data_IF_721721845198
#
_entry.id   IF_721721845198
#
_cell.length_a   1.000
_cell.length_b   1.000
_cell.length_c   1.000
_cell.angle_alpha   90.00
_cell.angle_beta   90.00
_cell.angle_gamma   90.00
#
_symmetry.space_group_name_H-M   'P 1'
#
loop_
_entity.id
_entity.type
_entity.pdbx_description
1 polymer ?
#
# COMPACT_ATOMS: atom_id res chain seq x y z
N UNK A 1 0.04 13.69 -7.47
CA UNK A 1 0.76 12.60 -7.31
C UNK A 1 0.52 11.22 -7.17
N UNK A 2 -0.67 11.42 -6.43
CA UNK A 2 -1.70 10.12 -6.23
C UNK A 2 -2.82 10.36 -6.87
N UNK A 3 -3.33 8.88 -7.56
CA UNK A 3 -4.48 8.54 -7.84
C UNK A 3 -5.48 9.34 -7.13
N UNK A 4 -6.76 8.89 -8.05
CA UNK A 4 -8.07 8.55 -6.61
C UNK A 4 -7.73 7.94 -5.69
N UNK A 5 -8.14 8.21 -4.08
CA UNK A 5 -8.10 7.27 -3.10
C UNK A 5 -9.26 6.42 -3.13
N UNK A 6 -8.80 5.07 -2.24
CA UNK A 6 -9.54 3.80 -2.20
C UNK A 6 -10.95 4.38 -1.47
N UNK A 7 -10.97 5.11 -0.92
CA UNK A 7 -12.55 5.38 -0.20
C UNK A 7 -13.32 6.16 -1.41
N UNK A 8 -12.63 7.20 -2.46
CA UNK A 8 -13.75 7.54 -3.28
C UNK A 8 -13.87 6.67 -4.85
N UNK A 9 -12.59 5.70 -4.45
CA UNK A 9 -12.94 4.71 -5.55
C UNK A 9 -14.21 3.74 -5.25
N UNK A 10 -14.12 3.40 -3.69
CA UNK A 10 -14.91 2.48 -2.90
C UNK A 10 -16.34 2.94 -2.81
N UNK A 11 -16.33 4.66 -3.16
CA UNK A 11 -18.02 4.85 -2.88
C UNK A 11 -18.64 5.08 -4.52
N UNK A 12 -17.61 5.09 -5.19
CA UNK A 12 -18.17 5.21 -6.26
C UNK A 12 -18.39 4.24 -7.13
N UNK A 13 -17.62 2.87 -6.57
CA UNK A 13 -17.95 1.88 -7.18
C UNK A 13 -19.21 1.37 -6.35
N UNK A 14 -19.36 1.42 -5.14
CA UNK A 14 -20.56 1.20 -4.69
C UNK A 14 -21.87 1.52 -5.40
N UNK A 15 -22.02 3.07 -5.78
CA UNK A 15 -23.00 3.53 -6.26
C UNK A 15 -23.54 3.28 -7.36
N UNK A 16 -22.51 2.39 -8.22
CA UNK A 16 -22.72 2.25 -9.59
C UNK A 16 -23.24 0.57 -9.17
N UNK A 17 -22.65 -0.10 -8.34
CA UNK A 17 -23.17 -1.44 -8.66
C UNK A 17 -24.59 -1.48 -7.85
N UNK A 18 -25.06 -2.62 -8.83
CA UNK A 18 -26.48 -3.47 -8.53
C UNK A 18 -26.71 -3.83 -7.40
N UNK A 19 -25.31 -4.31 -6.72
CA UNK A 19 -25.09 -4.77 -5.10
C UNK A 19 -25.14 -4.13 -4.41
N UNK A 20 -24.90 -2.35 -4.72
CA UNK A 20 -24.16 -1.90 -3.25
C UNK A 20 -25.06 -1.21 -2.36
N UNK A 21 -26.00 -1.75 -2.43
CA UNK A 21 -27.26 -1.59 -1.06
C UNK A 21 -26.82 -2.88 -0.19
N UNK A 22 -26.54 -3.87 -0.81
CA UNK A 22 -26.71 -5.21 -0.26
C UNK A 22 -26.21 -5.19 1.61
N UNK A 23 -26.75 -5.85 2.30
CA UNK A 23 -26.05 -5.88 3.56
C UNK A 23 -24.52 -6.63 3.58
N UNK A 24 -23.58 -6.22 3.68
CA UNK A 24 -22.06 -6.99 3.79
C UNK A 24 -21.31 -6.63 2.41
N UNK A 25 -21.67 -5.79 1.56
CA UNK A 25 -20.84 -5.59 -0.08
C UNK A 25 -19.84 -4.49 0.91
N UNK A 26 -18.58 -5.36 0.23
CA UNK A 26 -17.20 -4.47 0.21
C UNK A 26 -16.65 -4.66 -1.35
N UNK A 27 -15.74 -4.65 -1.35
CA UNK A 27 -14.75 -4.26 -2.85
C UNK A 27 -13.34 -4.54 -2.23
N UNK A 28 -13.08 -5.65 -3.16
CA UNK A 28 -11.23 -6.10 -3.03
C UNK A 28 -10.70 -5.69 -4.30
N UNK A 29 -9.65 -5.72 -4.61
CA UNK A 29 -9.07 -5.38 -5.47
C UNK A 29 -7.48 -5.97 -5.50
N UNK A 30 -7.47 -6.74 -6.75
CA UNK A 30 -6.19 -8.21 -6.62
C UNK A 30 -5.64 -7.68 -8.34
N UNK A 31 -4.69 -8.02 -8.21
CA UNK A 31 -3.53 -7.89 -9.63
C UNK A 31 -3.34 -9.32 -9.72
N UNK A 32 -3.35 -9.92 -10.79
CA UNK A 32 -3.63 -11.53 -11.83
C UNK A 32 -2.70 -11.16 -12.04
N UNK A 33 -1.57 -12.45 -11.50
CA UNK A 33 -0.50 -12.74 -12.36
C UNK A 33 -0.43 -14.16 -13.22
N UNK A 34 -0.33 -14.28 -14.39
CA UNK A 34 -0.32 -14.78 -15.09
C UNK A 34 1.50 -15.54 -15.97
N UNK A 35 2.04 -17.05 -15.86
CA UNK A 35 3.39 -17.18 -16.22
C UNK A 35 4.07 -16.89 -14.80
N UNK A 36 3.99 -16.92 -13.71
CA UNK A 36 4.30 -16.59 -12.58
C UNK A 36 3.87 -17.93 -11.76
N UNK A 37 4.92 -18.27 -10.76
CA UNK A 37 4.85 -19.41 -9.87
C UNK A 37 4.72 -18.61 -8.28
N UNK A 38 4.19 -18.22 -8.15
CA UNK A 38 4.02 -17.34 -6.79
C UNK A 38 3.85 -17.90 -5.26
N UNK A 39 4.41 -19.44 -5.33
CA UNK A 39 4.35 -19.97 -3.94
C UNK A 39 5.28 -19.72 -3.26
N UNK A 40 6.73 -19.25 -3.74
CA UNK A 40 7.75 -18.49 -3.00
C UNK A 40 7.23 -17.31 -2.16
N UNK A 41 6.88 -16.31 -3.15
CA UNK A 41 6.40 -15.09 -2.35
C UNK A 41 5.14 -15.43 -1.61
N UNK A 42 4.07 -16.28 -1.64
CA UNK A 42 3.26 -16.82 -0.50
C UNK A 42 3.40 -17.36 0.77
N UNK A 43 4.96 -18.17 1.08
CA UNK A 43 5.84 -18.85 1.66
C UNK A 43 6.32 -17.03 2.77
N UNK A 44 7.05 -16.32 1.78
CA UNK A 44 7.88 -15.07 2.17
C UNK A 44 6.72 -14.46 3.24
N UNK A 45 5.18 -14.27 2.40
CA UNK A 45 4.30 -13.19 2.81
C UNK A 45 4.00 -13.91 4.31
N UNK A 46 3.76 -15.27 4.40
CA UNK A 46 3.78 -16.33 5.95
C UNK A 46 4.70 -15.86 6.76
N UNK A 47 5.76 -15.66 6.08
CA UNK A 47 6.75 -15.12 7.43
C UNK A 47 6.73 -14.02 7.63
N UNK A 48 6.40 -13.23 6.58
CA UNK A 48 6.41 -11.30 7.29
C UNK A 48 4.94 -11.24 8.03
N UNK A 49 3.53 -12.18 7.86
CA UNK A 49 2.67 -12.36 8.73
C UNK A 49 2.71 -13.01 10.03
N UNK A 50 3.54 -13.47 10.07
CA UNK A 50 3.93 -14.56 11.63
C UNK A 50 4.83 -13.51 12.45
N UNK A 51 5.94 -12.73 11.48
CA UNK A 51 6.77 -11.22 12.14
C UNK A 51 5.83 -10.39 12.37
N UNK A 52 4.55 -10.11 12.23
CA UNK A 52 3.27 -9.31 12.02
C UNK A 52 3.14 -9.13 13.66
N UNK A 53 2.30 -10.56 13.94
CA UNK A 53 2.16 -11.22 15.10
C UNK A 53 3.29 -11.36 15.83
N UNK A 54 4.38 -11.45 15.90
CA UNK A 54 5.54 -11.27 16.91
C UNK A 54 5.53 -10.00 17.38
N UNK A 55 5.69 -9.12 16.46
CA UNK A 55 5.72 -7.27 16.70
C UNK A 55 4.89 -6.81 17.61
N UNK A 56 3.22 -7.26 17.34
CA UNK A 56 2.21 -6.98 17.78
C UNK A 56 2.42 -7.43 19.41
N UNK A 57 2.92 -9.06 19.33
CA UNK A 57 2.81 -9.44 20.60
C UNK A 57 4.11 -9.04 21.80
N UNK A 58 4.63 -8.54 21.27
CA UNK A 58 5.98 -8.05 21.71
C UNK A 58 5.42 -6.58 22.50
N UNK A 59 4.76 -5.60 21.30
CA UNK A 59 4.51 -5.19 21.85
C UNK A 59 5.64 -3.56 21.14
N UNK A 60 5.96 -4.21 19.77
CA UNK A 60 7.00 -3.16 19.30
C UNK A 60 6.20 -2.06 19.00
N UNK A 61 6.69 -1.40 18.32
CA UNK A 61 6.73 -0.01 17.36
C UNK A 61 6.65 -0.46 15.84
N UNK A 62 7.24 -1.83 15.73
CA UNK A 62 7.63 -1.93 13.94
C UNK A 62 6.26 -2.04 13.84
N UNK A 63 5.78 -1.46 11.97
CA UNK A 63 4.47 -1.72 11.46
C UNK A 63 4.89 -2.27 10.36
N UNK A 64 4.16 -3.42 9.81
CA UNK A 64 4.27 -4.06 8.75
C UNK A 64 2.90 -4.70 8.15
N UNK A 65 2.74 -4.50 6.65
CA UNK A 65 1.31 -4.91 6.13
C UNK A 65 1.21 -5.58 4.89
N UNK A 66 1.19 -6.85 5.96
CA UNK A 66 0.52 -8.28 4.89
C UNK A 66 -0.53 -8.18 4.15
N UNK A 67 -0.01 -8.71 3.15
CA UNK A 67 -1.26 -9.11 2.03
C UNK A 67 -1.33 -9.90 1.24
N UNK A 68 -2.15 -10.64 0.66
CA UNK A 68 -2.63 -12.23 0.59
C UNK A 68 -1.92 -12.53 -1.04
N UNK A 69 -1.50 -13.17 -0.86
CA UNK A 69 -0.92 -13.98 -2.09
C UNK A 69 -1.67 -15.47 -2.23
N UNK A 70 -2.33 -15.96 -3.41
CA UNK A 70 -3.14 -16.44 -3.36
C UNK A 70 -2.84 -17.55 -4.56
N UNK A 71 -2.17 -18.09 -4.94
CA UNK A 71 -1.27 -19.32 -5.49
C UNK A 71 -2.82 -20.18 -6.35
N UNK A 72 -3.48 -19.68 -7.84
CA UNK A 72 -4.09 -20.62 -7.82
C UNK A 72 -4.20 -21.62 -9.16
N UNK A 73 -2.72 -21.69 -9.37
CA UNK A 73 -2.13 -22.94 -9.96
C UNK A 73 -0.75 -22.88 -9.98
N UNK A 74 0.27 -23.99 -10.53
CA UNK A 74 1.98 -23.66 -10.78
C UNK A 74 2.42 -22.62 -11.29
N UNK A 75 1.83 -21.32 -12.08
CA UNK A 75 2.23 -20.62 -13.25
C UNK A 75 0.83 -19.43 -13.02
N UNK A 76 -0.09 -19.91 -11.97
CA UNK A 76 -0.51 -18.04 -12.05
C UNK A 76 -1.17 -18.09 -10.61
N UNK A 77 -1.53 -17.26 -9.95
CA UNK A 77 -2.82 -16.65 -8.94
C UNK A 77 -2.82 -15.05 -8.62
N UNK A 78 -3.14 -14.56 -7.82
CA UNK A 78 -4.27 -13.24 -6.99
C UNK A 78 -2.92 -12.45 -6.29
N UNK A 79 -2.73 -11.66 -6.17
CA UNK A 79 -1.81 -10.74 -5.15
C UNK A 79 -2.72 -9.86 -4.83
N UNK A 80 -2.81 -9.73 -4.04
CA UNK A 80 -4.07 -8.48 -3.05
C UNK A 80 -3.18 -7.55 -3.21
N UNK A 81 -3.95 -6.10 -3.91
CA UNK A 81 -3.09 -4.73 -4.22
C UNK A 81 -3.83 -3.68 -2.96
N UNK A 82 -2.32 -3.22 -2.46
CA UNK A 82 -2.53 -2.50 -1.18
C UNK A 82 -2.92 -1.33 -2.15
N UNK A 83 -3.93 -0.60 -1.32
CA UNK A 83 -4.65 0.71 -1.14
C UNK A 83 -3.72 2.16 -1.30
N UNK A 84 -4.02 2.76 -1.60
CA UNK A 84 -3.41 4.21 -2.11
C UNK A 84 -1.54 4.52 -1.49
N UNK A 85 -1.27 3.38 -2.28
CA UNK A 85 0.39 3.15 -2.44
C UNK A 85 0.88 3.31 -4.14
N UNK A 86 2.17 4.23 -4.00
CA UNK A 86 2.76 4.04 -5.18
C UNK A 86 4.30 3.60 -5.06
N UNK A 87 4.95 2.98 -6.05
CA UNK A 87 6.27 2.49 -6.16
C UNK A 87 6.53 3.87 -5.88
N UNK A 88 8.39 3.65 -5.28
CA UNK A 88 9.22 4.60 -4.87
C UNK A 88 9.49 5.11 -6.34
N UNK A 89 9.66 4.29 -7.29
CA UNK A 89 10.12 4.85 -8.74
C UNK A 89 9.05 5.93 -9.44
N UNK A 90 7.65 5.49 -9.07
CA UNK A 90 6.74 6.04 -10.06
C UNK A 90 6.64 7.07 -9.10
N UNK A 91 7.14 7.45 -7.82
CA UNK A 91 6.79 8.84 -7.11
C UNK A 91 7.66 9.60 -7.28
N UNK A 92 9.24 9.04 -7.61
CA UNK A 92 10.40 10.25 -8.18
C UNK A 92 10.17 10.62 -9.47
N UNK A 93 9.43 9.90 -10.26
CA UNK A 93 9.32 9.83 -11.71
C UNK A 93 8.02 11.19 -11.61
N UNK A 94 6.75 10.90 -11.02
CA UNK A 94 5.67 11.98 -10.82
C UNK A 94 6.24 13.06 -10.08
N UNK A 95 7.39 12.99 -9.09
CA UNK A 95 8.01 14.05 -8.13
C UNK A 95 8.87 14.70 -9.32
N UNK A 96 9.90 14.30 -10.28
CA UNK A 96 10.64 14.50 -11.15
C UNK A 96 9.92 16.45 -12.20
N UNK A 97 8.61 15.67 -12.16
CA UNK A 97 7.61 16.71 -13.39
C UNK A 97 7.43 17.79 -12.65
N UNK A 98 7.57 18.14 -11.09
CA UNK A 98 7.73 19.12 -10.79
C UNK A 98 8.35 20.20 -10.97
N UNK A 99 9.80 19.94 -11.23
CA UNK A 99 11.27 20.50 -11.59
C UNK A 99 11.70 21.28 -10.61
N UNK A 100 11.41 21.00 -9.38
CA UNK A 100 11.62 21.45 -8.00
C UNK A 100 13.39 21.03 -8.13
N UNK A 101 13.92 22.12 -7.12
CA UNK A 101 15.32 22.06 -7.07
C UNK A 101 16.21 20.63 -6.42
N UNK A 102 15.33 20.57 -5.68
CA UNK A 102 16.11 18.94 -5.21
C UNK A 102 14.79 18.21 -5.59
N UNK A 103 15.52 16.93 -5.75
CA UNK A 103 14.55 16.12 -6.01
C UNK A 103 15.06 14.29 -5.37
N UNK A 104 14.67 14.59 -3.96
CA UNK A 104 15.21 14.22 -2.51
C UNK A 104 13.40 12.94 -2.13
N UNK A 105 13.37 12.07 -1.84
CA UNK A 105 12.63 11.60 -0.72
C UNK A 105 11.76 12.46 0.33
N UNK A 106 13.13 13.29 0.79
CA UNK A 106 12.90 14.13 1.80
C UNK A 106 12.28 16.03 1.61
N UNK A 107 12.75 15.98 0.46
CA UNK A 107 11.91 16.90 0.10
C UNK A 107 10.90 16.78 -0.33
N UNK A 108 10.15 15.41 -0.79
CA UNK A 108 9.09 15.13 -1.25
C UNK A 108 8.18 14.84 0.07
N UNK A 109 8.73 15.00 1.62
CA UNK A 109 7.91 14.40 2.92
C UNK A 109 8.01 16.36 3.02
N UNK A 110 8.36 16.92 2.64
CA UNK A 110 8.33 18.73 3.35
C UNK A 110 7.54 19.03 1.81
N UNK A 111 7.33 18.74 0.98
CA UNK A 111 6.12 19.14 -0.20
C UNK A 111 4.57 18.70 0.37
N UNK A 112 4.81 17.07 0.57
CA UNK A 112 3.38 16.71 1.35
C UNK A 112 3.03 16.91 2.42
N UNK A 113 3.96 16.72 3.50
CA UNK A 113 3.54 16.88 4.84
C UNK A 113 3.68 18.44 5.57
N UNK A 114 4.55 19.00 4.98
CA UNK A 114 4.93 20.22 5.08
C UNK A 114 6.11 20.61 6.33
N UNK A 115 6.70 21.76 7.49
CA UNK A 115 7.63 21.67 7.52
C UNK A 115 7.93 20.96 8.48
N UNK A 116 9.25 20.62 8.83
CA UNK A 116 9.71 19.13 9.17
C UNK A 116 9.75 19.18 11.26
N UNK A 117 9.22 20.54 11.58
CA UNK A 117 9.09 20.33 12.71
C UNK A 117 6.97 20.27 13.34
N UNK A 118 6.58 20.61 12.04
CA UNK A 118 5.45 20.16 12.14
C UNK A 118 4.67 18.81 12.82
N UNK A 119 3.66 18.90 12.86
CA UNK A 119 3.00 17.26 13.93
C UNK A 119 2.82 16.53 12.24
N UNK A 120 2.57 16.74 11.02
CA UNK A 120 1.98 15.89 10.28
C UNK A 120 3.27 15.40 9.34
N UNK A 121 4.40 16.20 9.33
CA UNK A 121 6.15 15.56 8.96
C UNK A 121 6.41 14.87 9.74
N UNK A 122 6.15 14.97 11.31
CA UNK A 122 6.82 14.23 12.31
C UNK A 122 6.06 12.74 12.14
N UNK A 123 4.51 12.81 12.12
CA UNK A 123 4.02 11.55 12.00
C UNK A 123 4.46 10.58 11.14
N UNK A 124 4.28 11.36 9.64
CA UNK A 124 4.84 10.44 8.68
C UNK A 124 6.10 10.47 8.53
N UNK A 125 7.14 11.19 9.20
CA UNK A 125 8.73 10.50 9.45
C UNK A 125 8.34 9.02 10.32
N UNK A 126 7.91 9.55 11.31
CA UNK A 126 7.74 8.41 11.97
C UNK A 126 7.26 6.88 11.49
N UNK A 127 5.83 7.29 10.62
CA UNK A 127 5.97 6.16 10.53
C UNK A 127 6.57 5.08 9.01
N UNK A 128 7.89 6.10 8.72
CA UNK A 128 8.30 5.55 7.57
C UNK A 128 9.88 5.06 8.24
N UNK A 129 10.22 5.45 9.50
CA UNK A 129 11.17 4.92 10.39
C UNK A 129 10.77 3.40 10.82
N UNK A 130 9.57 3.35 11.15
CA UNK A 130 8.67 2.32 12.04
C UNK A 130 8.31 0.66 10.98
N UNK A 131 8.38 1.59 9.43
CA UNK A 131 7.90 0.71 9.00
C UNK A 131 8.66 -0.71 8.25
#
# INVERSE_FOLDING_TARGET
>A
IFGEPWSDQLSRVRANSPYGETPGWDLISFIVKSGDDLRQEQFAMQLIEMFHEMFRSARTRLWLRPYKIVPTSSDSGLIEAVPDTVSLHSLRDKFAEMRLPEQSLAAYFRVQYGDEAGPSFKAAQRNFIES
#
